data_IF_555874191894
#
_entry.id   IF_555874191894
#
_cell.length_a   1.000
_cell.length_b   1.000
_cell.length_c   1.000
_cell.angle_alpha   90.00
_cell.angle_beta   90.00
_cell.angle_gamma   90.00
#
_symmetry.space_group_name_H-M   'P 1'
#
loop_
_entity.id
_entity.type
_entity.pdbx_description
1 polymer ?
#
# COMPACT_ATOMS: atom_id res chain seq x y z
N UNK A 1 -2.00 -0.23 5.54
CA UNK A 1 -0.42 -0.42 6.13
C UNK A 1 -0.32 -1.02 7.12
N UNK A 2 -0.83 -0.50 8.40
CA UNK A 2 -0.64 -0.98 9.77
C UNK A 2 -0.67 -2.63 9.55
N UNK A 3 -2.09 -2.96 9.31
CA UNK A 3 -1.79 -4.66 9.46
C UNK A 3 -0.60 -5.13 8.48
N UNK A 4 -0.29 -4.93 7.39
CA UNK A 4 1.02 -5.18 6.79
C UNK A 4 2.13 -5.26 7.54
N UNK A 5 1.84 -4.12 8.14
CA UNK A 5 3.71 -3.94 8.79
C UNK A 5 3.79 -5.09 10.31
N UNK A 6 2.59 -5.08 10.98
CA UNK A 6 2.01 -6.25 11.76
C UNK A 6 2.32 -7.49 11.65
N UNK A 7 1.55 -7.85 10.35
CA UNK A 7 1.84 -9.36 10.13
C UNK A 7 3.02 -9.53 9.87
N UNK A 8 3.66 -8.87 8.70
CA UNK A 8 4.83 -9.24 8.31
C UNK A 8 6.26 -8.72 8.91
N UNK A 9 6.13 -8.19 9.79
CA UNK A 9 7.15 -7.07 10.61
C UNK A 9 8.73 -7.83 9.96
N UNK A 10 8.73 -8.81 10.16
CA UNK A 10 10.13 -9.24 9.25
C UNK A 10 10.26 -9.53 8.15
N UNK A 11 9.59 -9.37 7.28
CA UNK A 11 9.41 -9.57 5.72
C UNK A 11 9.49 -8.38 5.10
N UNK A 12 8.74 -7.37 5.76
CA UNK A 12 8.62 -5.92 5.13
C UNK A 12 10.27 -4.74 5.17
N UNK A 13 10.97 -5.13 4.91
CA UNK A 13 12.46 -4.81 4.36
C UNK A 13 12.90 -5.37 3.23
N UNK A 14 13.51 -4.66 2.71
CA UNK A 14 14.51 -4.39 1.45
C UNK A 14 15.69 -4.65 2.10
N UNK A 15 16.19 -4.32 2.75
CA UNK A 15 17.51 -4.78 3.48
C UNK A 15 17.05 -4.77 5.40
N UNK A 16 18.15 -6.04 6.00
CA UNK A 16 17.55 -6.08 7.05
C UNK A 16 18.40 -4.35 8.07
N UNK A 17 18.18 -4.66 9.32
CA UNK A 17 18.45 -3.24 10.07
C UNK A 17 19.36 -2.67 10.08
N UNK A 18 20.49 -4.11 10.44
CA UNK A 18 21.91 -3.87 11.15
C UNK A 18 22.96 -3.82 9.82
N UNK A 19 22.52 -3.91 8.23
CA UNK A 19 22.88 -4.20 6.99
C UNK A 19 22.76 -2.77 6.73
N UNK A 20 21.33 -2.35 7.11
CA UNK A 20 21.12 -0.98 6.45
C UNK A 20 21.67 0.42 7.49
N UNK A 21 21.53 0.30 9.05
CA UNK A 21 22.58 0.93 9.86
C UNK A 21 23.77 0.78 9.20
N UNK A 22 24.26 0.30 9.03
CA UNK A 22 25.83 0.16 8.34
C UNK A 22 25.89 1.24 6.90
N UNK A 23 24.90 0.73 6.14
CA UNK A 23 24.42 1.62 4.86
C UNK A 23 24.73 2.91 5.06
N UNK A 24 23.46 3.51 5.92
CA UNK A 24 23.54 4.77 6.41
C UNK A 24 24.82 5.44 7.35
N UNK A 25 25.34 4.66 7.93
CA UNK A 25 26.40 5.25 8.74
C UNK A 25 27.73 5.94 7.62
N UNK A 26 27.78 4.79 6.91
CA UNK A 26 28.80 5.11 5.57
C UNK A 26 27.94 6.31 5.00
N UNK A 27 27.25 6.51 4.62
CA UNK A 27 26.28 7.37 4.06
C UNK A 27 27.09 9.12 4.86
N UNK A 28 26.49 9.04 6.18
CA UNK A 28 26.27 9.94 6.98
C UNK A 28 28.18 10.62 6.93
N UNK A 29 28.92 9.54 7.30
CA UNK A 29 29.90 10.04 7.31
C UNK A 29 30.82 10.67 5.96
N UNK A 30 30.33 10.09 4.58
CA UNK A 30 30.92 10.67 3.58
C UNK A 30 29.87 12.28 3.13
N UNK A 31 28.77 12.61 3.32
CA UNK A 31 28.13 13.57 3.30
C UNK A 31 28.51 14.92 3.75
N UNK A 32 29.22 14.80 4.89
CA UNK A 32 30.00 15.98 5.90
C UNK A 32 30.39 17.35 5.07
N UNK A 33 30.71 16.84 3.99
CA UNK A 33 31.88 18.09 3.19
C UNK A 33 30.81 18.77 1.95
N UNK A 34 30.28 17.84 1.22
CA UNK A 34 29.56 18.51 0.23
C UNK A 34 27.52 19.42 0.80
N UNK A 35 27.04 19.21 1.92
CA UNK A 35 26.22 19.20 2.32
C UNK A 35 26.28 20.34 4.07
N UNK A 36 25.11 21.05 3.62
CA UNK A 36 24.88 22.32 4.96
C UNK A 36 24.57 21.09 6.03
N UNK A 37 24.42 21.43 7.12
CA UNK A 37 24.10 20.63 8.80
C UNK A 37 22.50 20.46 8.47
N UNK A 38 22.17 21.26 8.23
CA UNK A 38 20.38 21.90 8.42
C UNK A 38 19.76 20.47 7.40
N UNK A 39 20.54 20.90 5.89
CA UNK A 39 19.64 19.78 4.76
C UNK A 39 20.28 18.15 4.99
N UNK A 40 21.18 18.27 5.75
CA UNK A 40 21.96 16.97 6.25
C UNK A 40 20.89 16.38 7.07
N UNK A 41 20.72 17.40 8.32
CA UNK A 41 19.70 16.59 9.03
C UNK A 41 18.11 16.37 8.45
N UNK A 42 17.98 16.93 7.61
CA UNK A 42 16.54 16.73 6.84
C UNK A 42 16.36 15.44 6.30
N UNK A 43 17.63 15.37 5.30
CA UNK A 43 18.13 13.85 4.65
C UNK A 43 18.37 12.75 5.16
N UNK A 44 18.72 12.33 6.46
CA UNK A 44 19.35 11.32 6.99
C UNK A 44 17.89 11.25 8.00
N UNK A 45 17.14 12.01 8.25
CA UNK A 45 15.40 11.97 9.09
C UNK A 45 14.84 11.09 8.16
N UNK A 46 14.70 11.46 6.52
CA UNK A 46 13.45 10.80 5.54
C UNK A 46 14.23 9.65 5.32
N UNK A 47 15.73 9.40 5.29
CA UNK A 47 16.10 7.84 5.31
C UNK A 47 15.82 6.67 6.52
N UNK A 48 15.99 7.27 7.65
CA UNK A 48 16.13 6.57 8.98
C UNK A 48 15.11 4.70 8.17
N UNK A 49 13.91 5.52 7.85
CA UNK A 49 13.20 3.94 7.62
C UNK A 49 13.29 3.65 6.31
N UNK A 50 14.46 4.06 5.43
CA UNK A 50 14.46 3.69 4.19
C UNK A 50 14.76 2.44 3.54
N UNK A 51 14.95 1.43 4.19
CA UNK A 51 14.88 -0.25 4.17
C UNK A 51 13.78 -0.37 4.19
N UNK A 52 12.95 -0.08 4.76
CA UNK A 52 11.33 -0.38 4.76
C UNK A 52 10.88 -0.43 3.16
N UNK A 53 9.92 -1.51 3.33
CA UNK A 53 9.19 -1.26 2.26
C UNK A 53 7.90 -0.20 2.19
N UNK A 54 8.08 0.43 0.90
CA UNK A 54 7.16 1.34 0.20
C UNK A 54 5.40 0.80 0.88
N UNK A 55 4.79 2.11 0.88
CA UNK A 55 3.38 1.84 1.13
C UNK A 55 2.53 1.37 -0.14
N UNK A 56 3.70 1.40 -1.33
CA UNK A 56 3.35 0.96 -2.94
C UNK A 56 3.14 -0.22 -2.89
N UNK A 57 4.78 -0.98 -2.44
CA UNK A 57 5.23 -2.18 -2.11
C UNK A 57 4.43 -3.43 -1.37
N UNK A 58 3.81 -2.61 0.02
CA UNK A 58 3.04 -3.37 0.90
C UNK A 58 1.67 -3.55 0.12
N UNK A 59 0.96 -2.67 -0.10
CA UNK A 59 -0.04 -2.40 -0.84
C UNK A 59 -0.31 -3.52 -2.48
N UNK A 60 0.77 -3.79 -2.81
CA UNK A 60 1.31 -4.67 -4.49
C UNK A 60 0.97 -6.03 -3.95
N UNK A 61 1.85 -6.37 -2.47
CA UNK A 61 1.59 -8.00 -1.61
C UNK A 61 0.19 -8.31 -1.24
N UNK A 62 -0.45 -7.46 -0.55
CA UNK A 62 -1.73 -7.29 0.20
C UNK A 62 -2.74 -7.66 -1.00
N UNK A 63 -2.89 -6.86 -2.27
CA UNK A 63 -3.39 -7.18 -3.23
C UNK A 63 -3.33 -8.43 -3.95
N UNK A 64 -1.83 -8.86 -4.09
CA UNK A 64 -1.49 -9.94 -4.59
C UNK A 64 -2.37 -10.87 -3.56
N UNK A 65 -1.78 -11.29 -2.33
CA UNK A 65 -2.42 -12.30 -1.37
C UNK A 65 -4.07 -12.56 -1.17
N UNK A 66 -4.70 -11.26 -1.07
CA UNK A 66 -5.96 -11.22 -0.25
C UNK A 66 -7.19 -11.15 -1.89
N UNK A 67 -6.39 -9.98 -3.15
CA UNK A 67 -7.34 -10.17 -3.66
C UNK A 67 -7.41 -11.11 -5.12
N UNK A 68 -6.23 -11.44 -5.28
CA UNK A 68 -6.06 -12.20 -6.45
C UNK A 68 -6.15 -13.43 -6.59
N UNK A 69 -5.89 -14.17 -5.30
CA UNK A 69 -5.72 -15.08 -5.34
C UNK A 69 -7.02 -15.59 -4.67
N UNK A 70 -7.89 -15.08 -4.04
CA UNK A 70 -9.08 -15.25 -3.69
C UNK A 70 -10.34 -14.49 -4.40
N UNK A 71 -10.67 -14.11 -5.09
CA UNK A 71 -10.97 -12.98 -5.86
C UNK A 71 -10.48 -12.57 -7.37
N UNK A 72 -10.79 -13.46 -8.39
CA UNK A 72 -10.83 -13.13 -9.66
C UNK A 72 -11.24 -11.73 -9.97
N UNK A 73 -10.25 -10.63 -10.39
CA UNK A 73 -10.61 -9.26 -10.93
C UNK A 73 -10.21 -8.93 -11.81
N UNK A 74 -10.56 -9.43 -12.36
CA UNK A 74 -9.63 -9.60 -14.05
C UNK A 74 -10.07 -7.90 -14.97
N UNK A 75 -11.06 -7.24 -14.12
CA UNK A 75 -11.05 -6.24 -14.70
C UNK A 75 -10.30 -5.01 -14.14
N UNK A 76 -9.72 -4.91 -12.90
CA UNK A 76 -9.09 -4.33 -11.86
C UNK A 76 -7.42 -4.08 -12.39
N UNK A 77 -7.26 -2.70 -13.57
CA UNK A 77 -5.64 -2.45 -13.34
C UNK A 77 -5.30 -1.82 -11.63
N UNK A 78 -4.86 -3.36 -11.49
CA UNK A 78 -4.18 -3.15 -9.85
C UNK A 78 -3.41 -2.38 -9.65
N UNK A 79 -1.70 -2.19 -10.52
CA UNK A 79 -0.93 -1.29 -10.59
C UNK A 79 -1.25 0.28 -10.23
N UNK A 80 -2.43 0.49 -11.33
CA UNK A 80 -3.10 1.93 -11.82
C UNK A 80 -4.12 2.07 -10.37
N UNK A 81 -4.30 1.18 -9.84
CA UNK A 81 -5.26 1.69 -9.02
C UNK A 81 -4.19 1.93 -7.81
N UNK A 82 -3.87 0.81 -7.47
CA UNK A 82 -2.67 1.10 -6.02
C UNK A 82 -1.71 2.62 -6.20
N UNK A 83 -1.48 2.68 -7.25
CA UNK A 83 -0.38 4.34 -7.59
C UNK A 83 -1.67 5.34 -7.31
N UNK A 84 -3.01 5.24 -7.78
CA UNK A 84 -3.84 6.13 -7.71
C UNK A 84 -4.38 6.72 -6.03
N UNK A 85 -4.74 5.33 -5.42
CA UNK A 85 -5.07 5.66 -4.17
C UNK A 85 -3.41 6.59 -3.14
N UNK A 86 -2.15 5.62 -3.45
CA UNK A 86 -1.40 6.56 -2.65
C UNK A 86 -1.29 7.78 -2.94
N UNK A 87 -1.24 8.51 -4.25
CA UNK A 87 -1.43 9.80 -4.75
C UNK A 87 -2.65 10.30 -4.19
N UNK A 88 -4.02 9.74 -3.86
CA UNK A 88 -5.25 10.03 -2.62
C UNK A 88 -5.04 10.49 -1.98
N UNK A 89 -3.94 9.65 -1.22
CA UNK A 89 -3.78 9.69 0.13
C UNK A 89 -2.71 10.75 0.40
N UNK A 90 -1.92 10.79 -0.51
CA UNK A 90 -0.97 11.86 0.20
C UNK A 90 -1.02 12.93 -0.40
N UNK A 91 -2.14 13.19 -1.37
CA UNK A 91 -3.10 14.25 -1.78
C UNK A 91 -3.56 15.25 -0.45
N UNK A 92 -4.60 14.04 0.12
CA UNK A 92 -5.42 14.53 1.10
C UNK A 92 -4.80 14.94 2.38
N UNK A 93 -3.73 14.20 2.65
CA UNK A 93 -2.64 14.34 3.52
C UNK A 93 -1.81 15.46 3.50
N UNK A 94 -1.65 15.53 2.69
CA UNK A 94 -0.08 17.01 2.52
C UNK A 94 -0.95 18.03 1.71
N UNK A 95 -2.24 17.92 1.11
CA UNK A 95 -2.80 18.85 0.41
C UNK A 95 -1.88 19.15 -1.03
N UNK A 96 -0.73 18.71 -1.35
CA UNK A 96 -0.32 18.50 -2.41
C UNK A 96 -0.86 19.10 -3.83
N UNK A 97 -1.12 19.87 -4.08
CA UNK A 97 -2.43 20.69 -5.08
C UNK A 97 -1.62 19.90 -6.35
N UNK A 98 -0.56 19.63 -6.68
CA UNK A 98 0.16 19.18 -7.97
C UNK A 98 -0.16 17.59 -8.10
N UNK A 99 -1.22 16.93 -7.23
CA UNK A 99 -1.75 15.63 -7.24
C UNK A 99 -3.09 16.01 -6.99
N UNK A 100 -3.73 16.91 -7.44
CA UNK A 100 -5.11 16.95 -7.34
C UNK A 100 -5.97 16.02 -8.78
N UNK A 101 -5.14 16.62 -10.12
CA UNK A 101 -5.44 15.99 -11.20
C UNK A 101 -5.60 14.76 -11.33
N UNK A 102 -4.57 14.33 -10.24
CA UNK A 102 -4.11 12.88 -10.27
C UNK A 102 -4.79 11.71 -9.50
N UNK A 103 -5.65 12.14 -8.57
CA UNK A 103 -6.42 11.79 -7.73
C UNK A 103 -7.53 11.44 -8.04
N UNK A 104 -8.42 10.41 -6.92
CA UNK A 104 -9.76 9.93 -7.32
C UNK A 104 -10.58 11.40 -6.89
N UNK A 105 -11.57 11.57 -7.97
CA UNK A 105 -12.80 12.48 -7.77
C UNK A 105 -13.70 11.78 -7.92
N UNK A 106 -15.10 12.22 -7.25
CA UNK A 106 -16.78 11.58 -7.45
C UNK A 106 -16.43 10.21 -7.29
N UNK A 107 -17.31 9.88 -8.29
CA UNK A 107 -17.71 8.05 -8.56
C UNK A 107 -16.64 7.37 -8.25
N UNK A 108 -15.30 7.80 -8.63
CA UNK A 108 -13.91 7.03 -8.57
C UNK A 108 -13.57 6.81 -6.90
N UNK A 109 -14.10 7.86 -5.69
CA UNK A 109 -14.21 7.79 -4.54
C UNK A 109 -14.88 6.84 -4.00
N UNK A 110 -16.16 6.31 -4.56
CA UNK A 110 -16.88 5.33 -4.29
C UNK A 110 -16.40 3.99 -4.23
N UNK A 111 -16.11 4.00 -5.56
CA UNK A 111 -15.06 3.03 -6.40
C UNK A 111 -14.23 2.48 -5.21
N UNK A 112 -13.38 3.44 -5.12
CA UNK A 112 -11.83 2.79 -4.71
C UNK A 112 -12.35 2.31 -3.10
N UNK A 113 -13.11 3.00 -2.36
CA UNK A 113 -13.73 2.87 -0.98
C UNK A 113 -14.03 1.39 -1.34
N UNK A 114 -14.73 1.14 -2.46
CA UNK A 114 -15.63 -0.36 -1.98
C UNK A 114 -14.64 -1.24 -2.04
N UNK A 115 -13.60 -1.17 -3.26
CA UNK A 115 -12.42 -2.15 -3.05
C UNK A 115 -11.84 -2.03 -1.99
N UNK A 116 -10.55 -0.83 -1.36
CA UNK A 116 -10.67 -0.66 -0.12
C UNK A 116 -11.27 -1.84 0.99
N UNK A 117 -12.63 -1.35 1.25
CA UNK A 117 -13.38 -2.23 2.19
C UNK A 117 -13.06 -3.85 1.96
N UNK A 118 -13.37 -4.29 0.58
CA UNK A 118 -13.14 -5.66 -0.16
C UNK A 118 -12.23 -6.12 0.56
N UNK A 119 -10.91 -5.63 0.72
CA UNK A 119 -9.85 -6.20 0.63
C UNK A 119 -9.54 -6.19 2.05
N UNK A 120 -9.92 -5.28 3.18
CA UNK A 120 -9.57 -5.35 4.53
C UNK A 120 -11.23 -6.45 4.62
N UNK A 121 -12.28 -6.53 4.55
CA UNK A 121 -13.46 -7.74 4.89
C UNK A 121 -12.54 -9.46 4.02
N UNK A 122 -11.68 -9.32 3.10
CA UNK A 122 -11.36 -10.68 3.01
C UNK A 122 -10.42 -10.73 3.88
N UNK A 123 -9.50 -9.91 4.27
CA UNK A 123 -7.97 -10.34 5.44
C UNK A 123 -8.69 -10.51 6.16
N UNK A 124 -9.28 -9.73 7.14
CA UNK A 124 -10.24 -10.55 8.38
C UNK A 124 -11.11 -11.87 8.11
N UNK A 125 -11.70 -12.21 7.15
CA UNK A 125 -12.16 -13.37 7.14
C UNK A 125 -10.76 -14.59 6.93
N UNK A 126 -9.73 -14.09 6.47
CA UNK A 126 -8.75 -15.46 5.91
C UNK A 126 -8.06 -15.28 7.63
N UNK A 127 -8.20 -13.91 8.61
CA UNK A 127 -7.17 -14.19 9.63
C UNK A 127 -8.51 -14.92 10.55
N UNK A 128 -9.92 -14.70 10.64
CA UNK A 128 -10.66 -15.29 11.22
C UNK A 128 -10.67 -17.15 10.87
N UNK A 129 -9.75 -17.75 10.16
CA UNK A 129 -9.89 -18.78 9.47
C UNK A 129 -10.55 -19.40 8.75
N UNK A 130 -11.00 -18.56 7.50
CA UNK A 130 -11.94 -19.05 6.74
C UNK A 130 -11.05 -19.17 5.90
N UNK A 131 -11.79 -20.29 5.29
CA UNK A 131 -10.85 -21.15 3.62
C UNK A 131 -11.34 -20.43 2.56
N UNK A 132 -10.33 -19.74 1.73
CA UNK A 132 -10.23 -19.06 0.03
C UNK A 132 -11.55 -19.53 -0.69
N UNK A 133 -11.87 -20.80 -1.08
CA UNK A 133 -13.30 -21.04 -1.10
C UNK A 133 -14.52 -20.61 -0.77
N UNK A 134 -14.36 -20.69 0.63
CA UNK A 134 -16.45 -20.54 1.35
C UNK A 134 -16.19 -18.51 1.13
N UNK A 135 -14.39 -17.70 1.34
CA UNK A 135 -14.73 -16.24 0.76
C UNK A 135 -14.77 -15.96 -0.68
N UNK A 136 -14.94 -16.93 -1.20
CA UNK A 136 -14.65 -16.95 -3.03
C UNK A 136 -16.71 -16.93 -3.04
N UNK A 137 -16.63 -17.89 -2.68
CA UNK A 137 -18.39 -18.00 -3.14
C UNK A 137 -18.98 -16.95 -1.99
N UNK A 138 -18.56 -16.10 -1.13
CA UNK A 138 -19.61 -15.14 -0.73
C UNK A 138 -19.13 -13.85 -0.83
N UNK A 139 -18.44 -13.69 -1.80
CA UNK A 139 -17.95 -12.69 -2.53
C UNK A 139 -18.56 -13.06 -4.07
N UNK A 140 -18.88 -13.87 -4.56
CA UNK A 140 -19.36 -14.21 -5.85
C UNK A 140 -20.79 -13.89 -5.85
N UNK A 141 -21.39 -14.62 -4.62
CA UNK A 141 -22.98 -14.08 -4.14
C UNK A 141 -23.13 -12.74 -3.92
N UNK A 142 -22.31 -11.67 -3.23
CA UNK A 142 -21.92 -10.26 -2.93
C UNK A 142 -22.39 -9.56 -4.11
N UNK A 143 -21.51 -9.77 -5.02
CA UNK A 143 -21.21 -9.37 -6.39
C UNK A 143 -22.85 -9.58 -7.37
N UNK A 144 -23.36 -10.95 -7.09
CA UNK A 144 -24.35 -11.29 -7.91
C UNK A 144 -25.51 -10.33 -7.42
N UNK A 145 -25.54 -10.16 -6.50
CA UNK A 145 -26.94 -9.64 -5.33
C UNK A 145 -26.59 -7.90 -5.38
N UNK A 146 -25.72 -8.00 -4.90
CA UNK A 146 -25.49 -5.73 -4.60
C UNK A 146 -25.04 -5.03 -5.54
N UNK A 147 -24.69 -5.42 -7.00
CA UNK A 147 -23.83 -5.36 -7.51
C UNK A 147 -22.27 -4.42 -7.33
N UNK A 148 -21.90 -5.19 -6.36
CA UNK A 148 -20.61 -4.99 -6.41
C UNK A 148 -19.47 -4.68 -6.89
N UNK A 149 -19.12 -3.56 -7.35
CA UNK A 149 -18.11 -3.01 -8.49
C UNK A 149 -17.40 -3.46 -8.02
N UNK A 150 -15.95 -4.68 -8.32
CA UNK A 150 -14.42 -4.06 -8.45
C UNK A 150 -13.95 -4.00 -9.61
N UNK A 151 -14.36 -2.86 -10.29
CA UNK A 151 -13.80 -2.46 -11.15
C UNK A 151 -12.87 -0.92 -11.20
N UNK A 152 -11.86 -0.47 -12.22
CA UNK A 152 -11.18 0.42 -12.20
C UNK A 152 -10.50 0.85 -13.61
N UNK A 153 -10.94 1.27 -14.06
CA UNK A 153 -10.49 1.92 -15.73
C UNK A 153 -9.66 2.59 -15.35
#
# INVERSE_FOLDING_TARGET
>A
EAYHRIKYENESKYIEDDDYKCILGELKERSTDIIEEPFRKVLFNKLEYGNEYSLAKRFKMLFKEYLNEILETPKLNKNRFIQKVIKTRNYLVHQDKKLDDISFHDEEYINANTILKTLIEVILLKELGFKNEKIEIFYQKKIKHNNLILKFN
#
